data_IF_341603160504
#
_entry.id   IF_341603160504
#
_cell.length_a   1.000
_cell.length_b   1.000
_cell.length_c   1.000
_cell.angle_alpha   90.00
_cell.angle_beta   90.00
_cell.angle_gamma   90.00
#
_symmetry.space_group_name_H-M   'P 1'
#
loop_
_entity.id
_entity.type
_entity.pdbx_description
1 polymer ?
#
# COMPACT_ATOMS: atom_id res chain seq x y z
N UNK A 1 10.11 -11.72 16.86
CA UNK A 1 11.00 -13.04 16.96
C UNK A 1 11.39 -13.90 15.72
N UNK A 2 12.47 -13.55 15.90
CA UNK A 2 12.87 -14.00 14.23
C UNK A 2 12.99 -15.21 13.59
N UNK A 3 12.83 -15.97 14.18
CA UNK A 3 12.76 -17.72 13.80
C UNK A 3 13.80 -18.17 12.79
N UNK A 4 15.24 -17.81 13.10
CA UNK A 4 16.48 -17.85 12.44
C UNK A 4 17.26 -19.24 12.72
N UNK A 5 16.61 -19.89 13.33
CA UNK A 5 17.14 -21.61 14.50
C UNK A 5 16.26 -22.33 14.30
N UNK A 6 16.62 -23.22 14.35
CA UNK A 6 15.80 -24.47 14.39
C UNK A 6 14.84 -24.56 16.03
N UNK A 7 15.85 -23.89 17.02
CA UNK A 7 16.25 -23.98 18.23
C UNK A 7 14.77 -23.22 18.55
N UNK A 8 14.77 -21.80 18.20
CA UNK A 8 13.65 -20.91 18.13
C UNK A 8 12.50 -21.26 17.14
N UNK A 9 12.55 -21.69 16.39
CA UNK A 9 10.75 -22.22 16.15
C UNK A 9 10.58 -23.29 16.18
N UNK A 10 11.49 -24.49 16.72
CA UNK A 10 10.36 -26.01 16.95
C UNK A 10 9.33 -24.95 17.92
N UNK A 11 9.25 -24.28 18.83
CA UNK A 11 8.57 -24.31 19.89
C UNK A 11 6.83 -23.70 19.59
N UNK A 12 7.38 -23.29 18.24
CA UNK A 12 5.88 -22.74 17.68
C UNK A 12 5.38 -23.40 16.36
N UNK A 13 6.24 -24.11 16.42
CA UNK A 13 5.20 -25.49 15.04
C UNK A 13 3.83 -25.75 15.48
N UNK A 14 3.21 -25.70 16.60
CA UNK A 14 1.30 -25.50 16.51
C UNK A 14 1.34 -24.41 16.16
N UNK A 15 1.96 -22.96 16.31
CA UNK A 15 1.07 -22.09 15.55
C UNK A 15 1.49 -21.62 14.49
N UNK A 16 2.60 -22.12 13.91
CA UNK A 16 2.90 -22.06 12.66
C UNK A 16 1.94 -22.62 11.79
N UNK A 17 1.87 -23.94 11.93
CA UNK A 17 0.84 -24.77 11.06
C UNK A 17 -1.04 -23.90 11.16
N UNK A 18 -1.15 -23.69 12.77
CA UNK A 18 -2.44 -23.29 12.52
C UNK A 18 -2.28 -21.69 11.88
N UNK A 19 -1.47 -21.20 12.05
CA UNK A 19 -1.12 -19.28 10.52
C UNK A 19 -1.41 -19.49 9.33
N UNK A 20 -0.29 -20.95 8.80
CA UNK A 20 -0.53 -21.44 7.11
C UNK A 20 -1.66 -22.35 7.37
N UNK A 21 -2.47 -23.24 7.81
CA UNK A 21 -3.51 -23.27 7.53
C UNK A 21 -4.50 -22.59 7.28
N UNK A 22 -5.22 -21.59 8.65
CA UNK A 22 -5.58 -20.50 8.18
C UNK A 22 -5.93 -19.13 7.43
N UNK A 23 -4.01 -19.81 6.84
CA UNK A 23 -4.00 -18.38 5.46
C UNK A 23 -3.60 -16.72 5.81
N UNK A 24 -3.58 -17.04 7.43
CA UNK A 24 -2.73 -16.00 8.44
C UNK A 24 -1.28 -15.53 7.76
N UNK A 25 -0.42 -16.06 7.71
CA UNK A 25 0.41 -16.29 6.93
C UNK A 25 0.95 -16.70 5.90
N UNK A 26 1.66 -16.38 5.35
CA UNK A 26 2.06 -14.74 4.83
C UNK A 26 0.85 -13.94 4.58
N UNK A 27 0.78 -12.90 5.13
CA UNK A 27 -0.08 -12.33 5.13
C UNK A 27 -0.72 -11.98 3.04
N UNK A 28 -1.44 -12.02 2.80
CA UNK A 28 -2.15 -12.24 1.50
C UNK A 28 -3.52 -12.23 1.35
N UNK A 29 -4.43 -11.35 0.84
CA UNK A 29 -5.71 -11.24 1.25
C UNK A 29 -6.33 -11.16 -0.04
N UNK A 30 -5.59 -11.17 -1.60
CA UNK A 30 -6.34 -10.99 -2.95
C UNK A 30 -6.70 -12.54 -3.01
N UNK A 31 -8.12 -12.74 -3.37
CA UNK A 31 -8.66 -14.10 -3.73
C UNK A 31 -8.43 -14.24 -5.22
N UNK A 32 -8.39 -16.17 -5.41
CA UNK A 32 -7.41 -16.49 -6.25
C UNK A 32 -8.50 -16.50 -7.42
N UNK A 33 -9.38 -15.69 -7.51
CA UNK A 33 -10.70 -16.11 -8.23
C UNK A 33 -10.22 -15.11 -9.71
N UNK A 34 -9.18 -14.25 -9.13
CA UNK A 34 -9.45 -12.92 -10.38
C UNK A 34 -7.72 -12.79 -10.16
N UNK A 35 -7.48 -11.80 -11.14
CA UNK A 35 -5.79 -10.10 -10.87
C UNK A 35 -5.11 -12.46 -10.75
N UNK A 36 -3.54 -11.49 -11.40
CA UNK A 36 -3.20 -12.39 -11.30
C UNK A 36 -1.43 -11.41 -10.51
N UNK A 37 -0.94 -11.31 -10.17
CA UNK A 37 0.37 -10.48 -8.92
C UNK A 37 1.76 -10.83 -9.27
N UNK A 38 2.43 -10.04 -9.47
CA UNK A 38 3.87 -10.42 -9.38
C UNK A 38 4.43 -10.66 -7.67
N UNK A 39 3.59 -9.84 -6.73
CA UNK A 39 4.09 -9.94 -5.38
C UNK A 39 2.86 -10.69 -4.59
N UNK A 40 2.42 -12.08 -5.48
CA UNK A 40 1.85 -13.12 -4.62
C UNK A 40 2.76 -13.71 -3.59
N UNK A 41 2.40 -13.80 -2.60
CA UNK A 41 3.10 -14.50 -1.48
C UNK A 41 2.41 -15.97 -0.84
N UNK A 42 1.30 -15.95 -1.44
CA UNK A 42 0.68 -16.74 -0.87
C UNK A 42 1.08 -18.25 -1.18
N UNK A 43 1.32 -19.19 0.02
CA UNK A 43 1.42 -20.29 -0.21
C UNK A 43 0.77 -21.31 -0.71
N UNK A 44 1.38 -21.92 -1.22
CA UNK A 44 0.44 -23.39 -2.22
C UNK A 44 0.27 -24.82 -1.72
N UNK A 45 -1.33 -25.50 -1.87
CA UNK A 45 -1.48 -26.13 -0.97
C UNK A 45 -0.88 -26.68 -0.42
N UNK A 46 0.02 -27.80 -1.42
CA UNK A 46 1.56 -28.07 -1.09
C UNK A 46 2.43 -27.91 -0.33
N UNK A 47 2.78 -26.87 0.08
CA UNK A 47 3.78 -26.52 1.12
C UNK A 47 2.95 -25.83 2.32
N UNK A 48 1.80 -25.60 2.32
CA UNK A 48 0.90 -25.61 3.71
C UNK A 48 0.98 -26.72 4.40
N UNK A 49 0.53 -28.10 3.53
CA UNK A 49 0.57 -29.39 4.21
C UNK A 49 1.83 -29.80 4.77
N UNK A 50 2.89 -29.20 3.85
CA UNK A 50 3.93 -29.92 4.29
C UNK A 50 4.53 -29.50 5.60
N UNK A 51 4.01 -28.03 6.16
CA UNK A 51 4.29 -27.54 7.02
C UNK A 51 3.47 -27.90 7.91
N UNK A 52 2.23 -28.55 8.14
CA UNK A 52 1.33 -28.28 8.71
C UNK A 52 1.69 -30.25 9.03
N UNK A 53 2.00 -31.38 8.54
CA UNK A 53 2.80 -32.53 8.40
C UNK A 53 3.96 -32.26 9.46
N UNK A 54 5.21 -31.70 9.21
CA UNK A 54 6.18 -31.04 9.55
C UNK A 54 5.61 -30.83 11.32
N UNK A 55 4.73 -29.38 11.59
CA UNK A 55 4.42 -29.13 12.76
C UNK A 55 3.43 -30.56 13.32
N UNK A 56 2.62 -31.45 13.37
CA UNK A 56 1.83 -32.60 13.24
C UNK A 56 2.87 -33.71 14.09
N UNK A 57 3.94 -34.28 13.23
CA UNK A 57 4.99 -35.10 13.24
C UNK A 57 6.34 -34.38 14.58
N UNK A 58 5.60 -33.53 15.15
CA UNK A 58 6.32 -33.29 16.26
C UNK A 58 7.83 -32.35 16.09
N UNK A 59 7.65 -31.44 14.84
CA UNK A 59 8.79 -30.45 14.45
C UNK A 59 10.39 -31.45 14.38
N UNK A 60 10.46 -32.61 13.52
CA UNK A 60 11.81 -33.18 13.64
C UNK A 60 12.59 -31.72 12.77
N UNK A 61 13.89 -32.23 13.92
CA UNK A 61 14.91 -31.72 12.77
C UNK A 61 15.59 -32.29 11.57
N UNK A 62 15.29 -31.74 10.53
CA UNK A 62 15.96 -32.26 9.37
C UNK A 62 17.46 -32.43 9.28
N UNK A 63 18.42 -32.96 8.34
CA UNK A 63 19.36 -33.00 8.46
C UNK A 63 20.43 -31.53 8.08
N UNK A 64 21.54 -31.36 8.84
CA UNK A 64 22.04 -29.56 9.23
C UNK A 64 23.07 -29.78 7.75
N UNK A 65 23.16 -31.02 7.06
CA UNK A 65 23.68 -30.74 5.54
C UNK A 65 22.60 -30.41 4.49
N UNK A 66 21.62 -30.71 4.75
CA UNK A 66 20.59 -29.73 3.71
C UNK A 66 19.63 -28.90 3.93
N UNK A 67 20.41 -28.26 5.14
CA UNK A 67 19.95 -26.45 5.38
C UNK A 67 20.27 -25.69 4.91
N UNK A 68 19.65 -24.83 3.94
CA UNK A 68 19.38 -23.39 3.46
C UNK A 68 20.89 -22.52 3.75
N UNK A 69 21.56 -21.49 3.45
CA UNK A 69 22.31 -20.92 3.69
C UNK A 69 21.19 -20.08 4.84
N UNK A 70 21.70 -19.69 5.93
CA UNK A 70 21.38 -18.63 6.38
C UNK A 70 20.78 -17.24 5.63
N UNK A 71 19.60 -16.69 5.96
CA UNK A 71 18.95 -15.27 5.63
C UNK A 71 19.87 -14.58 5.49
N UNK A 72 20.93 -13.85 4.54
CA UNK A 72 21.23 -12.68 4.49
C UNK A 72 20.29 -11.32 4.49
N UNK A 73 19.58 -10.50 5.74
CA UNK A 73 18.98 -9.28 5.68
C UNK A 73 19.46 -8.02 4.76
N UNK A 74 18.91 -7.97 4.39
CA UNK A 74 19.66 -6.61 3.72
C UNK A 74 19.29 -5.42 4.74
N UNK A 75 20.69 -4.63 5.24
CA UNK A 75 20.96 -3.91 5.90
C UNK A 75 20.98 -2.62 4.97
N UNK A 76 19.66 -1.66 6.10
CA UNK A 76 19.31 -0.36 5.00
C UNK A 76 18.79 -0.52 3.99
N UNK A 77 18.57 -0.06 2.50
CA UNK A 77 17.87 -0.01 1.49
C UNK A 77 17.25 -1.41 0.77
N UNK A 78 15.92 -1.57 0.65
CA UNK A 78 15.69 -2.67 0.26
C UNK A 78 15.60 -2.43 -1.68
N UNK A 79 15.72 -1.44 -1.89
CA UNK A 79 16.10 -0.83 -3.03
C UNK A 79 17.58 -0.76 -3.71
N UNK A 80 17.84 -0.91 -4.81
CA UNK A 80 19.42 -0.57 -5.26
C UNK A 80 19.99 0.72 -4.42
N UNK A 81 21.28 1.07 -4.00
CA UNK A 81 21.96 1.84 -3.59
C UNK A 81 21.34 3.34 -3.75
N UNK A 82 20.69 4.31 -2.90
CA UNK A 82 19.60 5.19 -3.23
C UNK A 82 21.01 6.67 -4.11
N UNK A 83 20.41 6.63 -5.23
CA UNK A 83 21.16 8.03 -5.67
C UNK A 83 20.92 9.64 -4.78
N UNK A 84 19.97 9.60 -4.02
CA UNK A 84 19.34 10.44 -3.35
C UNK A 84 18.54 9.87 -2.06
N UNK A 85 18.90 10.44 -0.93
CA UNK A 85 18.03 10.41 0.32
C UNK A 85 17.65 11.36 0.82
N UNK A 86 16.38 11.63 0.87
CA UNK A 86 15.63 13.32 1.85
C UNK A 86 15.19 12.46 3.02
N UNK A 87 14.90 13.79 4.01
CA UNK A 87 13.90 13.47 4.91
C UNK A 87 13.65 14.78 5.76
N UNK A 88 12.51 15.12 6.72
CA UNK A 88 12.32 16.46 7.25
C UNK A 88 13.84 16.75 7.80
N UNK A 89 13.33 18.30 8.46
CA UNK A 89 15.25 18.73 9.13
C UNK A 89 14.91 18.31 10.14
N UNK A 90 13.88 17.98 11.21
CA UNK A 90 13.81 17.52 12.55
C UNK A 90 12.96 16.17 12.83
N UNK A 91 13.33 15.62 13.82
CA UNK A 91 12.42 14.69 14.06
C UNK A 91 10.98 14.80 14.79
N UNK A 92 10.05 13.83 14.62
CA UNK A 92 8.89 14.29 15.11
C UNK A 92 8.59 13.59 16.12
N UNK A 93 8.27 14.57 17.71
CA UNK A 93 8.04 13.48 18.83
C UNK A 93 6.67 13.10 18.50
N UNK A 94 6.28 11.45 18.54
CA UNK A 94 5.13 10.90 18.53
C UNK A 94 4.69 10.62 20.36
N UNK A 95 3.84 11.23 20.54
CA UNK A 95 3.27 10.89 22.47
C UNK A 95 2.56 9.55 23.15
N UNK A 96 3.16 9.00 23.81
CA UNK A 96 2.76 7.68 24.24
C UNK A 96 1.20 6.99 23.57
N UNK A 97 0.34 8.39 23.97
CA UNK A 97 -1.05 8.07 23.83
C UNK A 97 -1.51 9.02 23.44
N UNK A 98 -2.79 8.75 22.93
CA UNK A 98 -4.01 10.03 22.53
C UNK A 98 -3.82 9.72 20.87
N UNK A 99 -5.10 11.02 20.61
CA UNK A 99 -5.05 11.17 18.57
C UNK A 99 -3.69 11.80 18.36
N UNK A 100 -2.87 11.45 17.19
CA UNK A 100 -2.01 12.33 17.06
C UNK A 100 -2.42 12.69 15.18
N UNK A 101 -2.80 14.31 15.04
CA UNK A 101 -3.82 14.58 13.64
C UNK A 101 -2.78 14.42 12.77
N UNK A 102 -2.82 14.13 11.72
CA UNK A 102 -2.16 14.02 10.31
C UNK A 102 -0.75 15.24 10.46
N UNK A 103 0.09 14.62 9.98
CA UNK A 103 1.45 15.33 9.98
C UNK A 103 1.76 15.80 8.34
N UNK A 104 2.36 17.05 8.41
CA UNK A 104 2.97 17.24 6.79
C UNK A 104 4.39 17.68 7.18
N UNK A 105 5.26 17.29 6.72
CA UNK A 105 6.73 17.41 6.59
C UNK A 105 7.24 17.90 5.26
N UNK A 106 8.09 18.71 4.94
CA UNK A 106 8.91 19.02 3.76
C UNK A 106 9.85 18.17 3.75
N UNK A 107 10.55 17.59 2.94
CA UNK A 107 11.38 16.29 2.90
C UNK A 107 12.57 16.87 2.02
N UNK A 108 13.56 16.84 2.20
CA UNK A 108 14.62 17.75 2.15
C UNK A 108 14.47 19.10 0.90
N UNK A 109 15.56 19.37 0.46
CA UNK A 109 15.53 20.83 -0.45
C UNK A 109 14.94 20.98 -1.86
N UNK A 110 14.33 21.61 -2.83
CA UNK A 110 13.87 21.79 -3.60
C UNK A 110 14.85 20.93 -4.63
N UNK A 111 14.19 20.31 -5.51
CA UNK A 111 15.11 20.01 -6.81
C UNK A 111 14.99 20.98 -8.05
N UNK A 112 16.53 21.00 -7.91
CA UNK A 112 17.07 21.78 -9.06
C UNK A 112 16.81 21.65 -10.51
N UNK A 113 16.69 20.21 -10.88
CA UNK A 113 16.25 19.64 -11.85
C UNK A 113 15.63 18.37 -12.17
N UNK A 114 14.72 18.47 -13.28
CA UNK A 114 14.15 17.06 -13.48
C UNK A 114 14.51 15.71 -12.91
N UNK A 115 13.90 14.96 -12.69
CA UNK A 115 14.47 13.60 -12.07
C UNK A 115 13.42 12.57 -12.62
N UNK A 116 13.60 11.70 -13.05
CA UNK A 116 12.91 10.26 -13.22
C UNK A 116 13.29 9.51 -12.02
N UNK A 117 12.21 8.61 -11.67
CA UNK A 117 12.66 7.67 -10.02
C UNK A 117 12.24 6.58 -10.40
N UNK A 118 13.08 5.15 -10.74
CA UNK A 118 12.89 4.43 -11.24
C UNK A 118 12.54 2.94 -9.70
N UNK A 119 12.97 3.55 -8.73
CA UNK A 119 12.92 3.06 -7.68
C UNK A 119 12.45 4.21 -6.26
N UNK A 120 11.97 3.84 -5.29
CA UNK A 120 11.69 4.83 -4.20
C UNK A 120 11.02 3.46 -2.92
N UNK A 121 11.79 4.01 -1.86
CA UNK A 121 11.60 3.60 -0.70
C UNK A 121 11.36 4.01 0.71
N UNK A 122 10.23 4.16 1.33
CA UNK A 122 9.85 5.38 2.58
C UNK A 122 10.00 4.06 3.70
N UNK A 123 11.18 4.89 4.74
CA UNK A 123 11.86 4.47 5.84
C UNK A 123 11.66 5.04 7.11
N UNK A 124 10.34 4.67 7.97
CA UNK A 124 10.43 4.68 9.01
C UNK A 124 11.44 5.06 10.05
N UNK A 125 11.87 6.12 10.74
CA UNK A 125 13.05 6.02 11.52
C UNK A 125 12.18 5.17 12.87
N UNK A 126 10.86 4.95 13.24
CA UNK A 126 10.71 4.28 14.33
C UNK A 126 9.46 3.78 13.34
N UNK A 127 9.51 2.72 12.68
CA UNK A 127 8.46 1.99 12.09
C UNK A 127 7.06 1.09 13.24
N UNK A 128 7.06 1.51 14.43
CA UNK A 128 6.47 1.21 15.70
C UNK A 128 5.43 2.05 15.49
N UNK A 129 5.93 3.29 15.45
CA UNK A 129 5.33 4.75 15.67
C UNK A 129 4.14 4.88 14.18
N UNK A 130 4.96 4.89 13.43
CA UNK A 130 4.03 5.03 11.62
C UNK A 130 3.68 3.95 11.12
N UNK A 131 1.89 4.72 10.80
CA UNK A 131 1.09 3.76 10.82
C UNK A 131 0.95 3.69 8.87
N UNK A 132 0.90 4.98 8.20
CA UNK A 132 1.16 4.91 7.08
C UNK A 132 1.97 6.45 6.80
N UNK A 133 2.41 6.59 5.64
CA UNK A 133 3.00 7.69 5.09
C UNK A 133 2.66 7.98 3.26
N UNK A 134 2.29 9.17 3.19
CA UNK A 134 2.37 9.70 1.44
C UNK A 134 3.60 10.51 1.09
N UNK A 135 4.15 10.04 -0.08
CA UNK A 135 5.01 11.22 -0.19
C UNK A 135 4.35 11.38 -1.76
N UNK A 136 4.04 13.28 -1.55
CA UNK A 136 3.57 14.03 -2.48
C UNK A 136 4.66 15.05 -3.56
N UNK A 137 4.85 14.82 -4.58
CA UNK A 137 5.84 16.05 -4.91
C UNK A 137 4.75 17.02 -5.00
N UNK A 138 4.92 18.17 -4.81
CA UNK A 138 4.68 19.49 -4.87
C UNK A 138 5.22 20.35 -5.91
N UNK A 139 4.72 20.89 -6.47
CA UNK A 139 4.96 21.67 -7.69
C UNK A 139 5.73 22.92 -7.51
N UNK A 140 6.36 23.90 -7.98
CA UNK A 140 6.45 25.32 -8.31
C UNK A 140 5.29 26.05 -8.38
N UNK A 141 4.90 27.12 -7.34
CA UNK A 141 3.23 27.34 -7.26
C UNK A 141 2.27 26.65 -6.81
N UNK A 142 2.69 25.49 -6.15
CA UNK A 142 1.75 24.86 -5.36
C UNK A 142 1.82 25.32 -4.06
N UNK A 143 0.57 25.98 -3.74
CA UNK A 143 -0.06 26.39 -2.23
C UNK A 143 -0.30 25.80 -1.41
N UNK A 144 -0.95 24.44 -1.50
CA UNK A 144 -1.19 23.83 -0.78
C UNK A 144 -0.48 23.15 0.38
N UNK A 145 -0.95 23.04 1.70
CA UNK A 145 -0.12 22.60 3.14
C UNK A 145 -0.39 21.72 3.70
N UNK A 146 -1.42 20.85 3.64
CA UNK A 146 -2.95 19.94 4.04
C UNK A 146 -3.21 18.88 2.67
N UNK A 147 -3.62 17.64 2.73
CA UNK A 147 -4.27 16.96 1.94
C UNK A 147 -5.87 17.74 2.28
N UNK A 148 -6.90 16.77 1.71
CA UNK A 148 -7.19 16.12 0.28
C UNK A 148 -6.01 17.11 -1.15
N UNK A 149 -5.41 16.52 -1.71
CA UNK A 149 -4.55 17.03 -2.61
C UNK A 149 -4.71 16.68 -4.26
N UNK A 150 -4.24 17.06 -5.23
CA UNK A 150 -4.17 16.91 -6.56
C UNK A 150 -3.21 16.18 -6.68
N UNK A 151 -1.93 16.81 -6.16
CA UNK A 151 -0.93 16.30 -6.07
C UNK A 151 -0.32 15.39 -7.16
N UNK A 152 0.75 14.51 -7.76
CA UNK A 152 1.73 13.66 -7.66
C UNK A 152 2.19 13.17 -6.42
N UNK A 153 1.41 11.60 -6.43
CA UNK A 153 2.34 10.80 -5.26
C UNK A 153 3.42 9.51 -5.84
N UNK A 154 4.73 10.53 -5.10
CA UNK A 154 5.71 9.59 -5.53
C UNK A 154 5.71 8.18 -4.68
N UNK A 155 5.65 8.43 -3.71
CA UNK A 155 4.96 6.66 -3.05
C UNK A 155 3.90 6.64 -1.81
N UNK A 156 4.03 5.55 -1.68
CA UNK A 156 2.41 5.11 -0.57
C UNK A 156 3.34 4.19 0.12
N UNK A 157 3.49 4.40 1.76
CA UNK A 157 4.13 3.46 2.74
C UNK A 157 2.66 2.85 3.55
N UNK A 158 3.03 1.95 3.78
CA UNK A 158 2.55 1.04 4.99
C UNK A 158 2.84 0.34 5.97
N UNK A 159 2.96 -0.52 7.05
CA UNK A 159 4.09 -1.85 7.37
C UNK A 159 3.35 -3.01 6.89
N UNK A 160 4.55 -3.30 6.07
CA UNK A 160 4.36 -4.39 5.51
C UNK A 160 4.39 -4.57 3.92
N UNK A 161 4.40 -3.19 3.26
CA UNK A 161 4.73 -2.89 2.01
C UNK A 161 6.18 -3.16 1.68
N UNK A 162 6.23 -3.73 0.31
CA UNK A 162 7.64 -4.01 -0.23
C UNK A 162 8.27 -2.38 -0.82
N UNK A 163 9.33 -1.78 -1.23
CA UNK A 163 9.72 -0.58 -2.19
C UNK A 163 9.14 -0.77 -3.02
N UNK A 164 8.89 0.60 -3.73
CA UNK A 164 7.91 0.72 -5.40
C UNK A 164 9.42 0.56 -6.19
N UNK A 165 9.95 -0.72 -7.27
CA UNK A 165 10.46 -0.77 -8.27
C UNK A 165 9.92 -0.84 -9.19
N UNK A 166 9.79 -0.01 -10.27
CA UNK A 166 8.96 -0.12 -11.38
C UNK A 166 10.00 -0.62 -11.99
N UNK A 167 9.05 -1.36 -13.56
CA UNK A 167 9.59 -2.16 -14.42
C UNK A 167 10.40 -1.50 -15.04
N UNK A 168 11.40 -1.95 -15.99
CA UNK A 168 12.17 -1.29 -16.87
C UNK A 168 11.61 -0.35 -17.99
N UNK A 169 12.22 1.24 -18.40
CA UNK A 169 11.26 2.15 -19.09
C UNK A 169 10.23 2.57 -18.26
N UNK A 170 9.80 2.69 -17.29
CA UNK A 170 9.13 2.98 -16.38
C UNK A 170 9.42 3.92 -15.33
N UNK A 171 8.97 5.21 -14.83
CA UNK A 171 9.51 5.81 -13.45
C UNK A 171 7.99 6.80 -13.29
N UNK A 172 8.54 7.18 -12.12
CA UNK A 172 7.96 8.27 -11.63
C UNK A 172 8.73 9.96 -12.15
N UNK A 173 7.79 10.89 -12.11
CA UNK A 173 8.47 12.04 -12.35
C UNK A 173 8.89 12.84 -11.35
N UNK A 174 9.51 13.92 -10.92
CA UNK A 174 9.57 15.19 -10.80
C UNK A 174 10.03 16.00 -10.92
N UNK A 175 8.82 17.44 -11.38
CA UNK A 175 9.40 18.48 -11.92
C UNK A 175 10.68 19.14 -11.58
N UNK A 176 11.48 19.71 -11.95
CA UNK A 176 13.19 20.86 -11.13
C UNK A 176 11.68 21.57 -10.10
N UNK A 177 12.40 22.48 -9.46
CA UNK A 177 11.59 23.18 -8.58
C UNK A 177 10.63 22.49 -7.35
N UNK A 178 10.71 22.05 -7.62
CA UNK A 178 9.45 20.85 -7.08
C UNK A 178 10.05 20.37 -5.30
N UNK A 179 9.26 19.89 -4.49
CA UNK A 179 9.69 19.80 -3.16
C UNK A 179 8.78 18.64 -2.88
N UNK A 180 9.22 17.48 -1.96
CA UNK A 180 8.71 16.31 -1.21
C UNK A 180 7.81 16.82 -0.13
N UNK A 181 6.52 16.42 -0.24
CA UNK A 181 6.28 16.58 0.76
C UNK A 181 5.66 15.04 1.87
N UNK A 182 5.87 15.25 2.84
CA UNK A 182 5.44 13.73 3.57
C UNK A 182 4.90 13.68 4.48
N UNK A 183 3.23 13.60 4.17
CA UNK A 183 2.53 13.18 4.87
C UNK A 183 2.14 12.07 5.86
N UNK A 184 2.71 11.70 7.28
CA UNK A 184 2.33 11.02 7.71
C UNK A 184 1.33 10.25 9.35
N UNK A 185 0.46 9.26 9.14
CA UNK A 185 -0.12 9.36 9.94
C UNK A 185 0.31 8.26 11.11
N UNK A 186 0.24 8.83 12.34
CA UNK A 186 1.46 8.59 13.25
C UNK A 186 0.22 7.79 14.27
N UNK A 187 0.20 6.75 14.92
CA UNK A 187 -0.23 5.31 15.67
C UNK A 187 0.68 5.56 16.78
N UNK A 188 0.20 6.40 17.92
CA UNK A 188 0.86 5.74 19.56
C UNK A 188 0.76 4.49 20.08
N UNK A 189 1.55 3.93 20.36
CA UNK A 189 1.65 2.73 20.63
C UNK A 189 1.95 2.42 22.12
N UNK A 190 1.65 3.62 23.43
CA UNK A 190 1.47 3.15 24.43
C UNK A 190 2.91 3.29 25.41
N UNK A 191 4.12 3.83 24.09
CA UNK A 191 5.45 4.49 24.35
C UNK A 191 5.71 5.61 23.74
N UNK A 192 6.06 7.28 24.27
CA UNK A 192 6.60 8.05 23.05
C UNK A 192 7.78 7.73 22.38
N UNK A 193 8.24 7.80 21.31
CA UNK A 193 9.12 8.44 20.95
C UNK A 193 9.13 9.14 19.21
N UNK A 194 10.78 9.20 19.17
CA UNK A 194 10.44 10.05 17.84
C UNK A 194 10.56 9.53 16.33
N UNK A 195 10.28 10.00 15.39
CA UNK A 195 10.50 9.41 14.15
C UNK A 195 10.75 10.89 13.19
N UNK A 196 11.93 10.20 12.23
CA UNK A 196 12.51 10.52 10.94
C UNK A 196 12.56 10.05 10.36
N UNK A 197 11.23 10.00 9.52
CA UNK A 197 11.43 9.05 8.35
C UNK A 197 11.91 9.79 7.11
N UNK A 198 12.41 8.68 5.98
CA UNK A 198 13.67 9.10 5.19
C UNK A 198 13.07 8.52 3.53
N UNK A 199 13.36 9.05 3.23
CA UNK A 199 12.83 8.53 1.38
C UNK A 199 13.71 8.20 0.71
N UNK A 200 14.41 7.56 0.38
CA UNK A 200 15.27 6.56 -0.51
C UNK A 200 14.99 6.78 -2.33
N UNK A 201 15.78 7.17 -3.02
CA UNK A 201 15.06 7.52 -4.08
C UNK A 201 16.27 6.67 -5.08
N UNK A 202 16.23 6.07 -6.30
CA UNK A 202 17.02 5.76 -7.79
C UNK A 202 16.68 6.54 -8.71
N UNK A 203 17.35 7.05 -9.46
CA UNK A 203 16.80 7.68 -10.31
C UNK A 203 16.99 6.81 -11.92
N UNK A 204 16.54 7.41 -12.90
CA UNK A 204 16.62 6.36 -14.03
C UNK A 204 17.78 6.93 -14.63
N UNK A 205 18.73 5.69 -15.08
CA UNK A 205 20.03 6.18 -16.25
C UNK A 205 19.52 7.13 -17.16
N UNK A 206 18.51 6.70 -17.77
CA UNK A 206 17.90 7.46 -19.09
C UNK A 206 16.29 7.77 -19.13
N UNK A 207 15.75 8.86 -20.07
CA UNK A 207 14.72 8.64 -19.72
C UNK A 207 13.66 8.27 -20.41
N UNK A 208 12.56 7.29 -20.05
CA UNK A 208 11.65 6.14 -19.73
C UNK A 208 11.14 6.55 -20.72
N UNK A 209 10.41 5.40 -21.33
CA UNK A 209 9.38 5.58 -22.54
C UNK A 209 7.95 5.96 -21.73
N UNK A 210 7.49 5.31 -20.30
CA UNK A 210 6.73 5.36 -20.29
C UNK A 210 6.62 6.30 -18.18
N UNK A 211 5.92 7.09 -18.19
CA UNK A 211 5.49 7.85 -16.77
C UNK A 211 4.46 7.13 -16.10
N UNK A 212 5.18 6.45 -14.87
CA UNK A 212 4.30 6.39 -13.82
C UNK A 212 3.28 6.92 -13.07
N UNK A 213 2.08 6.80 -12.92
CA UNK A 213 1.10 8.09 -12.46
C UNK A 213 0.33 7.03 -11.07
N UNK A 214 0.65 7.68 -9.73
CA UNK A 214 -0.94 7.09 -8.54
C UNK A 214 -1.54 7.82 -8.74
N UNK A 215 -2.81 7.21 -8.96
CA UNK A 215 -4.20 7.62 -9.26
C UNK A 215 -4.93 7.24 -7.84
N UNK A 216 -6.24 8.09 -7.75
CA UNK A 216 -7.22 7.30 -6.72
C UNK A 216 -8.41 7.70 -6.76
N UNK A 217 -9.30 6.68 -6.52
CA UNK A 217 -10.76 7.71 -6.37
C UNK A 217 -11.26 6.87 -4.83
N UNK A 218 -12.29 8.21 -4.37
CA UNK A 218 -12.53 8.07 -2.75
C UNK A 218 -14.16 8.61 -2.27
N UNK A 219 -14.96 7.84 -2.03
CA UNK A 219 -16.01 7.68 -1.42
C UNK A 219 -16.04 8.68 -0.39
N UNK A 220 -16.40 9.99 0.08
CA UNK A 220 -16.32 10.44 1.07
C UNK A 220 -17.80 10.97 1.77
N UNK A 221 -18.63 10.78 0.89
CA UNK A 221 -20.02 11.20 1.25
C UNK A 221 -21.01 9.69 1.66
N UNK A 222 -20.55 8.90 2.61
CA UNK A 222 -21.38 7.96 2.97
C UNK A 222 -21.50 7.80 4.82
N UNK A 223 -22.19 7.04 5.09
CA UNK A 223 -22.57 7.02 6.59
C UNK A 223 -23.05 5.62 7.14
N UNK A 224 -22.13 4.68 7.81
CA UNK A 224 -22.00 3.10 7.94
C UNK A 224 -22.98 3.31 9.40
N UNK A 225 -24.39 2.97 9.16
CA UNK A 225 -25.24 2.97 10.18
C UNK A 225 -24.51 2.10 11.55
N UNK A 226 -24.88 2.28 13.05
CA UNK A 226 -24.29 1.33 13.87
C UNK A 226 -24.76 0.34 13.58
N UNK A 227 -23.93 -1.35 14.46
CA UNK A 227 -24.46 -2.33 14.19
C UNK A 227 -24.64 -2.81 12.74
N UNK A 228 -24.61 -2.11 11.66
CA UNK A 228 -24.37 -3.00 10.57
C UNK A 228 -22.91 -3.31 9.72
N UNK A 229 -23.41 -5.07 9.72
CA UNK A 229 -22.54 -6.27 9.13
C UNK A 229 -21.82 -5.87 7.78
N UNK A 230 -22.52 -5.73 6.90
CA UNK A 230 -22.11 -5.35 5.40
C UNK A 230 -22.68 -4.46 5.01
N UNK A 231 -22.09 -2.96 5.24
CA UNK A 231 -22.19 -1.91 4.80
C UNK A 231 -21.77 -1.63 3.55
N UNK A 232 -22.11 -1.35 2.11
CA UNK A 232 -21.69 -1.42 1.05
C UNK A 232 -21.24 0.53 0.50
N UNK A 233 -19.84 0.64 0.12
CA UNK A 233 -19.78 1.99 -0.32
C UNK A 233 -19.13 1.50 -1.52
N UNK A 234 -19.87 2.38 -2.74
CA UNK A 234 -18.69 2.41 -4.18
C UNK A 234 -18.37 4.03 -4.31
N UNK A 235 -17.38 3.63 -4.92
CA UNK A 235 -16.88 5.39 -6.33
C UNK A 235 -16.47 4.68 -7.58
N UNK A 236 -16.97 5.04 -8.45
CA UNK A 236 -16.85 4.93 -10.16
C UNK A 236 -16.13 6.07 -11.15
N UNK A 237 -15.67 5.97 -11.82
CA UNK A 237 -14.98 6.77 -12.86
C UNK A 237 -14.73 6.21 -14.05
N UNK A 238 -14.72 7.26 -15.01
CA UNK A 238 -14.33 6.71 -16.57
C UNK A 238 -12.43 7.09 -16.68
N UNK A 239 -12.23 6.51 -17.52
CA UNK A 239 -10.35 6.80 -17.93
C UNK A 239 -10.06 7.60 -18.81
N UNK A 240 -9.76 8.80 -18.48
CA UNK A 240 -10.16 10.11 -19.46
C UNK A 240 -8.90 9.65 -20.76
N UNK A 241 -8.03 8.89 -20.73
CA UNK A 241 -7.45 8.25 -21.71
C UNK A 241 -6.38 7.05 -21.60
N UNK A 242 -6.10 6.69 -22.38
CA UNK A 242 -5.16 5.22 -22.66
C UNK A 242 -4.65 5.35 -22.01
N UNK A 243 -3.91 4.17 -20.79
CA UNK A 243 -2.96 3.66 -20.02
C UNK A 243 -2.77 1.95 -19.87
N UNK A 244 -1.37 1.98 -19.17
CA UNK A 244 -1.33 0.56 -18.77
C UNK A 244 -1.70 0.64 -17.28
N UNK A 245 -2.33 -0.11 -16.61
CA UNK A 245 -2.79 -0.17 -15.57
C UNK A 245 -1.81 -1.35 -14.54
N UNK A 246 -1.37 -0.98 -13.91
CA UNK A 246 -0.22 -1.63 -13.08
C UNK A 246 0.24 -2.34 -11.48
N UNK A 247 -0.98 -1.57 -10.76
CA UNK A 247 -1.53 -2.30 -9.85
C UNK A 247 -2.69 -1.65 -9.07
N UNK A 248 -2.38 -1.94 -7.50
CA UNK A 248 -3.82 -1.81 -6.87
C UNK A 248 -3.59 -1.49 -5.38
N UNK A 249 -4.19 -0.54 -4.43
CA UNK A 249 -4.15 -0.65 -2.96
C UNK A 249 -4.83 -0.17 -2.92
N UNK A 250 -5.59 -1.35 -1.63
CA UNK A 250 -7.04 -0.64 -1.03
C UNK A 250 -6.52 0.23 0.41
N UNK A 251 -7.52 1.30 0.60
CA UNK A 251 -6.92 1.64 1.94
C UNK A 251 -8.98 1.86 2.74
N UNK A 252 -8.89 1.20 3.98
CA UNK A 252 -9.84 1.34 4.82
C UNK A 252 -9.19 1.12 6.51
N UNK A 253 -10.14 1.95 7.04
CA UNK A 253 -9.71 2.03 8.64
C UNK A 253 -10.71 0.44 9.35
N UNK A 254 -10.50 0.64 10.82
CA UNK A 254 -10.80 -0.72 10.90
C UNK A 254 -12.11 -1.47 11.17
N UNK A 255 -13.04 -0.71 10.65
CA UNK A 255 -14.16 -1.58 9.77
C UNK A 255 -14.11 -1.99 8.65
N UNK A 256 -13.17 -2.00 7.83
CA UNK A 256 -12.91 -1.99 6.35
C UNK A 256 -12.89 -3.91 6.49
N UNK A 257 -13.55 -4.40 5.84
CA UNK A 257 -14.63 -6.03 6.19
C UNK A 257 -13.76 -6.46 4.63
N UNK A 258 -14.08 -6.16 3.43
CA UNK A 258 -13.77 -6.62 1.88
C UNK A 258 -13.43 -5.11 1.35
N UNK A 259 -12.52 -5.19 -0.11
CA UNK A 259 -12.44 -4.36 -0.78
C UNK A 259 -12.23 -4.97 -2.07
N UNK A 260 -12.74 -4.66 -3.32
CA UNK A 260 -13.28 -4.66 -4.81
C UNK A 260 -12.87 -3.77 -6.03
N UNK A 261 -11.86 -4.18 -6.45
CA UNK A 261 -11.84 -3.47 -7.75
C UNK A 261 -12.13 -4.05 -9.14
N UNK A 262 -13.47 -3.68 -10.05
CA UNK A 262 -13.72 -3.78 -10.87
C UNK A 262 -13.46 -3.15 -12.44
N UNK A 263 -13.63 -3.45 -13.21
CA UNK A 263 -13.45 -2.77 -14.86
C UNK A 263 -14.82 -2.88 -15.54
N UNK A 264 -15.16 -1.95 -16.13
CA UNK A 264 -16.45 -2.23 -17.57
C UNK A 264 -16.02 -1.93 -18.33
N UNK A 265 -16.27 -2.87 -19.39
CA UNK A 265 -15.61 -2.51 -21.23
C UNK A 265 -17.03 -2.32 -21.66
N UNK A 266 -16.21 -1.72 -22.60
CA UNK A 266 -18.31 -1.05 -23.56
C UNK A 266 -18.49 -2.27 -24.07
N UNK A 267 -20.27 -2.38 -23.46
CA UNK A 267 -21.04 -3.30 -23.82
C UNK A 267 -20.98 -5.26 -23.04
N UNK A 268 -20.05 -5.17 -21.73
CA UNK A 268 -19.92 -5.79 -21.30
C UNK A 268 -20.25 -6.20 -19.77
N UNK A 269 -19.86 -7.66 -19.27
CA UNK A 269 -20.28 -7.36 -18.18
C UNK A 269 -18.82 -6.91 -17.12
N UNK A 270 -19.16 -6.61 -15.91
CA UNK A 270 -18.19 -6.07 -14.90
C UNK A 270 -16.91 -7.00 -15.11
N UNK A 271 -15.72 -6.94 -14.88
CA UNK A 271 -15.00 -7.94 -14.87
C UNK A 271 -14.25 -7.51 -13.38
N UNK A 272 -13.74 -8.67 -12.53
CA UNK A 272 -13.19 -8.07 -11.15
C UNK A 272 -11.77 -8.32 -11.36
N UNK A 273 -10.82 -7.26 -11.12
CA UNK A 273 -9.69 -6.89 -11.16
C UNK A 273 -8.86 -7.51 -10.17
N UNK A 274 -9.31 -7.03 -8.85
CA UNK A 274 -8.87 -7.17 -7.57
C UNK A 274 -10.35 -7.70 -6.59
N UNK A 275 -10.25 -8.57 -6.01
CA UNK A 275 -10.77 -9.09 -4.71
C UNK A 275 -9.98 -9.33 -3.47
N UNK A 276 -10.42 -8.62 -2.27
CA UNK A 276 -10.00 -8.57 -0.91
C UNK A 276 -11.33 -9.05 -0.25
N UNK A 277 -11.10 -10.42 0.08
CA UNK A 277 -12.46 -11.27 0.89
C UNK A 277 -12.30 -10.91 2.41
N UNK A 278 -11.50 -10.64 3.11
CA UNK A 278 -10.91 -10.15 4.77
C UNK A 278 -9.78 -9.19 4.53
N UNK A 279 -10.29 -7.65 4.11
CA UNK A 279 -9.31 -6.88 4.27
C UNK A 279 -8.71 -7.19 5.38
N UNK A 280 -7.28 -6.37 5.65
CA UNK A 280 -6.76 -6.54 6.99
C UNK A 280 -6.56 -4.96 7.15
N UNK A 281 -7.02 -4.27 8.40
CA UNK A 281 -6.18 -2.77 8.25
C UNK A 281 -4.70 -2.98 8.93
N UNK A 282 -4.14 -4.00 9.50
CA UNK A 282 -2.73 -3.82 9.93
C UNK A 282 -1.93 -4.44 8.70
N UNK A 283 -2.34 -4.59 7.51
CA UNK A 283 -1.92 -5.37 6.07
C UNK A 283 -2.51 -4.31 4.76
N UNK A 284 -1.71 -3.64 5.13
CA UNK A 284 -2.15 -3.12 3.77
C UNK A 284 -1.37 -2.62 2.66
N UNK A 285 -1.71 -3.73 1.58
CA UNK A 285 -0.52 -4.01 0.55
C UNK A 285 -0.72 -3.55 -0.87
N UNK A 286 0.39 -3.16 -1.62
CA UNK A 286 0.60 -2.88 -3.29
C UNK A 286 -0.01 -4.76 -3.84
N UNK A 287 -1.09 -4.61 -5.02
CA UNK A 287 -1.16 -5.54 -5.33
C UNK A 287 -0.82 -5.52 -6.65
N UNK A 288 0.51 -6.02 -7.15
CA UNK A 288 1.33 -5.80 -7.99
C UNK A 288 0.58 -6.34 -9.78
N UNK A 289 0.62 -5.94 -10.80
CA UNK A 289 0.19 -7.07 -11.59
C UNK A 289 0.89 -7.68 -12.06
N UNK A 290 1.17 -8.86 -12.54
CA UNK A 290 2.07 -9.94 -13.10
C UNK A 290 2.58 -9.44 -14.32
N UNK A 291 1.32 -8.61 -15.48
CA UNK A 291 1.63 -7.89 -16.39
C UNK A 291 1.00 -6.88 -16.61
N UNK A 292 1.48 -5.73 -16.87
CA UNK A 292 1.13 -4.42 -17.00
C UNK A 292 -0.75 -4.83 -18.12
N UNK A 293 -1.62 -4.16 -17.66
CA UNK A 293 -3.01 -4.71 -18.38
C UNK A 293 -3.43 -2.98 -18.99
N UNK A 294 -3.61 -3.08 -20.48
CA UNK A 294 -3.92 -1.75 -21.28
C UNK A 294 -5.58 -1.62 -20.75
N UNK A 295 -5.88 -0.47 -20.67
CA UNK A 295 -6.97 0.20 -20.02
C UNK A 295 -7.23 1.19 -21.01
N UNK A 296 -8.22 1.27 -21.82
CA UNK A 296 -8.61 1.93 -23.11
C UNK A 296 -9.11 3.27 -22.40
N UNK A 297 -9.31 4.53 -22.93
CA UNK A 297 -10.11 5.49 -22.83
C UNK A 297 -11.49 6.01 -22.95
N UNK A 298 -12.51 5.82 -22.11
CA UNK A 298 -13.64 5.01 -21.64
C UNK A 298 -13.98 3.92 -20.82
N UNK A 299 -13.41 3.31 -20.24
CA UNK A 299 -13.12 2.38 -19.86
C UNK A 299 -13.89 2.65 -18.08
N UNK A 300 -14.60 1.85 -17.92
CA UNK A 300 -15.18 2.46 -16.51
C UNK A 300 -14.44 1.67 -15.63
N UNK A 301 -14.18 1.97 -14.44
CA UNK A 301 -13.66 1.59 -13.18
C UNK A 301 -14.38 1.62 -11.85
N UNK A 302 -14.80 0.61 -10.98
CA UNK A 302 -15.53 0.90 -10.21
C UNK A 302 -14.79 0.27 -8.97
N UNK A 303 -14.99 0.90 -7.86
CA UNK A 303 -14.79 -0.05 -6.34
C UNK A 303 -15.66 -0.19 -5.57
N UNK A 304 -15.46 -1.10 -4.47
CA UNK A 304 -16.52 -1.73 -3.88
C UNK A 304 -15.79 -1.83 -2.40
N UNK A 305 -16.23 -0.85 -1.32
CA UNK A 305 -15.90 -1.17 -0.02
C UNK A 305 -16.85 -1.65 0.60
N UNK A 306 -16.91 -2.65 1.69
CA UNK A 306 -17.59 -3.26 2.16
C UNK A 306 -17.27 -3.19 3.71
N UNK A 307 -17.96 -2.52 5.05
CA UNK A 307 -17.76 -2.20 6.52
C UNK A 307 -18.61 -3.33 7.28
N UNK A 308 -18.05 -3.47 8.38
CA UNK A 308 -18.40 -4.54 9.31
C UNK A 308 -18.64 -3.32 10.57
N UNK A 309 -19.57 -2.57 10.58
CA UNK A 309 -19.56 -1.23 11.78
C UNK A 309 -20.89 -2.48 13.22
N UNK A 310 -20.46 -3.60 12.87
CA UNK A 310 -21.43 -3.97 14.16
C UNK A 310 -20.82 -5.12 15.50
N UNK A 311 -21.00 -5.12 16.39
CA UNK A 311 -20.18 -5.60 17.80
C UNK A 311 -19.64 -6.88 17.25
N UNK A 312 -19.57 -7.75 16.27
CA UNK A 312 -18.85 -9.23 15.78
C UNK A 312 -17.70 -8.80 15.40
N UNK A 313 -17.33 -7.59 15.11
CA UNK A 313 -15.65 -6.88 14.51
C UNK A 313 -14.93 -6.67 15.67
N UNK A 314 -14.41 -7.62 16.04
CA UNK A 314 -13.05 -7.41 17.35
C UNK A 314 -12.48 -5.88 16.96
N UNK A 315 -12.21 -5.44 16.01
CA UNK A 315 -11.86 -3.90 15.37
C UNK A 315 -11.97 -2.82 16.03
N UNK A 316 -13.45 -3.38 15.46
CA UNK A 316 -14.50 -2.15 15.70
C UNK A 316 -14.85 -0.93 17.00
N UNK A 317 -13.93 -0.09 17.31
CA UNK A 317 -13.70 0.74 18.42
C UNK A 317 -15.22 0.98 19.45
N UNK A 318 -16.03 1.00 18.38
CA UNK A 318 -17.33 1.35 19.21
C UNK A 318 -18.54 1.60 17.70
N UNK A 319 -19.31 0.05 18.39
CA UNK A 319 -19.92 -0.35 17.30
C UNK A 319 -21.64 0.22 17.70
N UNK A 320 -21.60 1.44 18.43
CA UNK A 320 -23.19 1.90 19.15
C UNK A 320 -23.24 3.17 18.11
N UNK A 321 -22.66 3.84 17.48
CA UNK A 321 -21.96 4.58 16.92
C UNK A 321 -22.21 4.59 15.60
N UNK A 322 -22.79 5.77 14.65
CA UNK A 322 -22.95 5.47 12.88
C UNK A 322 -21.57 6.78 13.09
N UNK A 323 -20.85 5.60 11.83
CA UNK A 323 -19.56 6.10 11.02
C UNK A 323 -19.24 7.07 10.30
N UNK A 324 -18.99 7.97 9.72
CA UNK A 324 -18.38 8.52 8.48
C UNK A 324 -17.61 8.60 8.39
N UNK A 325 -17.30 9.16 6.74
CA UNK A 325 -15.52 10.03 6.06
C UNK A 325 -14.89 10.55 7.45
N UNK A 326 -13.88 10.22 7.68
CA UNK A 326 -12.48 10.53 8.56
C UNK A 326 -11.25 10.22 8.52
N UNK A 327 -10.43 11.42 8.94
CA UNK A 327 -9.07 10.78 8.58
C UNK A 327 -8.53 9.71 10.15
N UNK A 328 -8.90 9.47 11.34
CA UNK A 328 -8.53 8.66 12.18
C UNK A 328 -9.17 7.93 12.03
N UNK A 329 -7.78 6.48 12.95
CA UNK A 329 -8.69 5.53 12.75
C UNK A 329 -9.69 4.92 12.76
N UNK A 330 -10.20 5.48 14.03
CA UNK A 330 -11.81 4.76 14.84
C UNK A 330 -13.00 5.67 13.88
N UNK A 331 -12.67 6.27 12.71
CA UNK A 331 -13.69 7.05 11.84
C UNK A 331 -13.30 5.89 10.54
N UNK A 332 -14.08 6.27 9.13
CA UNK A 332 -13.52 5.77 8.06
C UNK A 332 -12.84 6.38 6.94
N UNK A 333 -12.30 5.57 5.89
CA UNK A 333 -12.22 5.44 4.70
C UNK A 333 -12.34 4.86 3.66
N UNK A 334 -12.51 5.28 2.51
CA UNK A 334 -13.13 4.66 1.33
C UNK A 334 -12.21 5.06 0.26
N UNK A 335 -10.54 4.76 -0.22
CA UNK A 335 -9.86 4.91 -1.01
C UNK A 335 -8.96 3.75 -1.64
N UNK A 336 -9.35 3.72 -3.41
CA UNK A 336 -8.41 2.92 -4.09
C UNK A 336 -7.38 3.69 -4.79
N UNK A 337 -5.71 3.44 -4.04
CA UNK A 337 -5.18 3.82 -5.38
C UNK A 337 -4.89 3.33 -5.85
N UNK A 338 -3.99 3.50 -7.22
CA UNK A 338 -3.84 2.07 -8.49
C UNK A 338 -2.94 2.63 -9.15
N UNK A 339 -1.90 2.47 -9.75
CA UNK A 339 -0.84 2.50 -10.31
C UNK A 339 -1.29 2.61 -11.91
N UNK A 340 -0.75 3.71 -13.25
CA UNK A 340 -0.90 3.52 -14.13
C UNK A 340 0.34 3.77 -15.07
N UNK A 341 0.93 3.65 -16.14
CA UNK A 341 1.73 3.63 -16.70
C UNK A 341 1.18 4.63 -18.48
N UNK A 342 1.80 5.73 -18.53
CA UNK A 342 1.58 6.55 -19.77
C UNK A 342 2.48 7.13 -20.61
N UNK A 343 2.38 7.55 -21.52
CA UNK A 343 3.74 8.37 -22.06
C UNK A 343 4.44 9.47 -21.08
N UNK A 344 5.47 9.30 -21.38
CA UNK A 344 6.87 10.34 -20.80
C UNK A 344 6.34 11.68 -20.70
N UNK A 345 5.97 11.93 -21.99
CA UNK A 345 5.14 13.33 -21.92
C UNK A 345 4.28 13.83 -21.50
N UNK A 346 3.33 13.03 -20.71
CA UNK A 346 1.65 12.94 -20.47
C UNK A 346 2.72 13.84 -18.55
N UNK A 347 1.91 14.89 -18.65
CA UNK A 347 1.71 15.43 -16.93
C UNK A 347 0.22 14.62 -16.37
N UNK A 348 0.19 14.37 -14.99
CA UNK A 348 -0.82 14.47 -15.05
C UNK A 348 -2.40 14.98 -15.36
N UNK A 349 -1.93 16.56 -14.94
CA UNK A 349 -3.01 17.35 -15.33
C UNK A 349 -3.66 17.17 -16.80
N UNK A 350 -2.70 16.78 -17.28
CA UNK A 350 -2.63 16.74 -19.03
C UNK A 350 -3.66 15.16 -19.18
N UNK A 351 -3.34 14.37 -18.28
CA UNK A 351 -3.92 12.61 -18.46
C UNK A 351 -5.27 13.12 -17.78
N UNK A 352 -6.26 13.69 -17.08
CA UNK A 352 -7.30 13.77 -16.70
C UNK A 352 -8.25 14.95 -18.11
N UNK A 353 -6.94 15.53 -18.98
CA UNK A 353 -7.66 16.63 -20.32
C UNK A 353 -8.32 14.79 -21.20
N UNK A 354 -9.36 15.23 -21.33
CA UNK A 354 -9.95 14.39 -22.64
C UNK A 354 -9.70 14.66 -23.73
N UNK A 355 -8.55 14.61 -24.34
CA UNK A 355 -8.36 14.74 -26.23
C UNK A 355 -9.56 14.41 -26.72
N UNK A 356 -10.12 15.39 -27.52
CA UNK A 356 -11.04 14.93 -28.56
C UNK A 356 -10.86 13.82 -29.59
#
# INVERSE_FOLDING_TARGET
MAFTTYRETRPWAKAIREAVVKRKMPPWFADSCCGKFANDRALAKSEIETLARWAESGAPRGWEADAPPANVWTEGWNIPRPDLVVSPPQAFHVPAKGAVEYQYFIAGARFSEDRWVSAVEVRPGNAAVVHHAVVYVRESGDTWTRGPTKADILAVYAPGTAPDVFPPGMAKFIPAGSELVLEIHYTPVGKAGDDRTRIGMVFAKAPPAKRVLTLQMNQTEFRIPAGQRDYRVSVWGTLPNDALLLGFFPHMHLRGKSFEFTRILENSLPETLLLLKAYDFYWQLWYRLAAPMPLKKGTRLNWIATYDNSAANPRNPDPTADVGYGFQSWEEMMVGFFDVAVDAGVDKKAFFVRQE
#
